data_IF_973931354901
#
_entry.id   IF_973931354901
#
_cell.length_a   1.000
_cell.length_b   1.000
_cell.length_c   1.000
_cell.angle_alpha   90.00
_cell.angle_beta   90.00
_cell.angle_gamma   90.00
#
_symmetry.space_group_name_H-M   'P 1'
#
loop_
_entity.id
_entity.type
_entity.pdbx_description
1 polymer ?
#
# COMPACT_ATOMS: atom_id res chain seq x y z
N UNK A 1 -6.67 -10.33 -17.65
CA UNK A 1 -6.95 -10.74 -16.12
C UNK A 1 -8.32 -11.10 -15.84
N UNK A 2 -8.58 -11.63 -15.12
CA UNK A 2 -9.64 -11.80 -14.62
C UNK A 2 -10.62 -10.69 -13.40
N UNK A 3 -11.56 -10.93 -13.59
CA UNK A 3 -12.65 -10.03 -12.80
C UNK A 3 -11.60 -9.79 -11.49
N UNK A 4 -11.91 -8.85 -10.53
CA UNK A 4 -11.79 -9.04 -9.19
C UNK A 4 -13.24 -10.04 -8.72
N UNK A 5 -12.93 -10.59 -7.38
CA UNK A 5 -14.24 -10.74 -6.83
C UNK A 5 -15.05 -9.81 -6.19
N UNK A 6 -16.20 -10.31 -5.51
CA UNK A 6 -16.92 -9.12 -5.17
C UNK A 6 -15.73 -9.02 -3.52
N UNK A 7 -15.85 -8.06 -2.79
CA UNK A 7 -15.07 -7.45 -1.54
C UNK A 7 -14.10 -7.63 -1.54
N UNK A 8 -13.02 -7.29 -2.17
CA UNK A 8 -11.44 -6.44 -2.53
C UNK A 8 -11.97 -5.37 -3.42
N UNK A 9 -10.95 -4.07 -3.07
CA UNK A 9 -10.68 -3.22 -3.85
C UNK A 9 -10.11 -2.87 -4.93
N UNK A 10 -10.09 -2.51 -5.85
CA UNK A 10 -9.21 -2.29 -7.07
C UNK A 10 -7.97 -1.19 -6.56
N UNK A 11 -8.54 -0.15 -6.03
CA UNK A 11 -7.88 0.81 -5.64
C UNK A 11 -6.88 0.95 -3.87
N UNK A 12 -7.01 -0.93 -3.33
CA UNK A 12 -6.27 -0.84 -2.09
C UNK A 12 -5.02 -1.05 -2.62
N UNK A 13 -4.36 -0.93 -1.38
CA UNK A 13 -2.49 -1.06 -1.34
C UNK A 13 -2.05 -2.69 -1.82
N UNK A 14 -3.11 -3.56 -1.34
CA UNK A 14 -2.95 -4.85 -1.23
C UNK A 14 -2.78 -5.32 -3.12
N UNK A 15 -4.22 -4.98 -3.37
CA UNK A 15 -4.79 -5.85 -4.37
C UNK A 15 -3.54 -4.67 -5.99
N UNK A 16 -3.63 -3.40 -5.77
CA UNK A 16 -2.73 -2.85 -6.84
C UNK A 16 -1.44 -3.10 -6.68
N UNK A 17 -0.37 -3.11 -5.37
CA UNK A 17 0.77 -3.90 -5.59
C UNK A 17 0.89 -5.21 -5.74
N UNK A 18 -0.14 -6.24 -5.72
CA UNK A 18 0.04 -7.17 -6.03
C UNK A 18 -0.38 -7.54 -7.49
N UNK A 19 -0.99 -6.79 -8.13
CA UNK A 19 -1.44 -6.31 -9.44
C UNK A 19 0.14 -6.04 -10.80
N UNK A 20 0.47 -5.08 -9.67
CA UNK A 20 1.37 -4.14 -10.20
C UNK A 20 2.75 -5.05 -10.53
N UNK A 21 3.01 -5.69 -9.10
CA UNK A 21 4.15 -6.95 -9.14
C UNK A 21 3.89 -8.40 -10.39
N UNK A 22 2.39 -8.63 -10.13
CA UNK A 22 2.16 -9.74 -11.37
C UNK A 22 2.53 -9.30 -13.07
N UNK A 23 2.93 -8.06 -13.51
CA UNK A 23 2.80 -7.51 -14.57
C UNK A 23 4.14 -7.03 -14.18
N UNK A 24 5.07 -6.96 -13.56
CA UNK A 24 6.07 -6.80 -14.07
C UNK A 24 6.88 -8.68 -13.87
N UNK A 25 6.29 -9.51 -13.49
CA UNK A 25 6.88 -11.42 -13.29
C UNK A 25 6.47 -11.58 -14.41
N UNK A 26 5.31 -10.83 -15.49
CA UNK A 26 5.35 -11.51 -16.66
C UNK A 26 5.80 -10.66 -17.54
N UNK A 27 6.93 -9.67 -17.14
CA UNK A 27 8.02 -9.30 -18.33
C UNK A 27 6.65 -8.35 -19.21
N UNK A 28 5.31 -7.47 -18.54
CA UNK A 28 4.64 -7.01 -19.37
C UNK A 28 4.35 -5.31 -18.65
N UNK A 29 3.78 -4.66 -19.40
CA UNK A 29 3.91 -3.32 -18.67
C UNK A 29 3.04 -3.27 -17.83
N UNK A 30 2.86 -2.38 -16.56
CA UNK A 30 1.49 -2.25 -16.53
C UNK A 30 0.83 -1.64 -17.40
N UNK A 31 -0.82 -2.14 -17.21
CA UNK A 31 -1.66 -1.48 -18.08
C UNK A 31 -3.19 -1.37 -16.89
N UNK A 32 -2.96 -0.69 -16.58
CA UNK A 32 -4.79 0.11 -15.88
C UNK A 32 -5.72 0.59 -16.93
N UNK A 33 -6.53 -0.83 -16.84
CA UNK A 33 -8.00 -0.14 -17.17
C UNK A 33 -8.83 0.80 -17.56
N UNK A 34 -8.33 2.36 -18.49
CA UNK A 34 -8.68 2.68 -18.30
C UNK A 34 -10.36 2.54 -18.57
N UNK A 35 -10.91 3.01 -18.14
CA UNK A 35 -12.33 2.67 -17.45
C UNK A 35 -13.31 3.11 -18.54
N UNK A 36 -14.57 3.35 -18.70
CA UNK A 36 -14.92 3.71 -19.72
C UNK A 36 -15.45 5.56 -19.00
N UNK A 37 -15.38 5.97 -17.53
CA UNK A 37 -15.58 6.73 -17.13
C UNK A 37 -13.81 7.16 -17.47
N UNK A 38 -12.59 6.92 -17.70
CA UNK A 38 -12.12 7.87 -17.70
C UNK A 38 -11.83 8.50 -19.69
N UNK A 39 -13.00 7.98 -19.98
CA UNK A 39 -12.91 8.75 -21.63
C UNK A 39 -13.87 10.17 -20.99
N UNK A 40 -14.38 9.92 -19.88
CA UNK A 40 -15.82 10.65 -19.47
C UNK A 40 -15.51 11.77 -18.50
N UNK A 41 -14.35 11.81 -17.86
CA UNK A 41 -13.68 12.20 -16.65
C UNK A 41 -12.93 13.33 -17.53
N UNK A 42 -12.79 14.01 -18.52
CA UNK A 42 -12.49 15.15 -19.26
C UNK A 42 -13.76 16.09 -19.20
N UNK A 43 -14.67 15.73 -18.67
CA UNK A 43 -16.29 16.58 -19.16
C UNK A 43 -16.61 16.47 -17.69
N UNK A 44 -16.03 16.07 -16.69
CA UNK A 44 -16.95 15.62 -14.98
C UNK A 44 -15.49 17.14 -15.18
N UNK A 45 -14.54 17.42 -15.76
CA UNK A 45 -13.61 18.65 -15.04
C UNK A 45 -14.30 19.77 -15.33
N UNK A 46 -15.77 20.10 -15.59
CA UNK A 46 -16.25 21.41 -16.12
C UNK A 46 -16.64 21.29 -14.95
N UNK A 47 -17.44 20.71 -13.90
CA UNK A 47 -18.28 21.07 -12.76
C UNK A 47 -17.52 21.19 -11.36
N UNK A 48 -18.64 22.20 -10.95
CA UNK A 48 -18.14 22.26 -9.13
C UNK A 48 -17.66 21.56 -8.84
N UNK A 49 -16.71 21.87 -7.71
CA UNK A 49 -15.87 20.98 -7.06
C UNK A 49 -16.45 20.09 -5.50
N UNK A 50 -17.92 19.96 -6.00
CA UNK A 50 -19.17 19.17 -5.16
C UNK A 50 -19.08 18.19 -5.38
N UNK A 51 -18.91 18.40 -7.40
CA UNK A 51 -19.65 16.78 -8.20
C UNK A 51 -18.56 16.46 -8.62
N UNK A 52 -16.97 16.75 -8.61
CA UNK A 52 -15.79 16.28 -8.72
C UNK A 52 -15.48 15.14 -7.24
N UNK A 53 -15.68 15.59 -6.36
CA UNK A 53 -15.84 14.77 -4.98
C UNK A 53 -16.57 13.24 -5.32
N UNK A 54 -17.94 13.48 -5.80
CA UNK A 54 -18.88 12.84 -6.31
C UNK A 54 -17.95 11.54 -7.26
N UNK A 55 -17.22 11.46 -8.41
CA UNK A 55 -16.30 11.05 -8.82
C UNK A 55 -15.30 9.77 -8.21
N UNK A 56 -14.63 10.30 -7.26
CA UNK A 56 -14.03 9.25 -6.02
C UNK A 56 -15.12 8.68 -6.00
N UNK A 57 -16.26 9.23 -5.22
CA UNK A 57 -17.32 8.22 -4.42
C UNK A 57 -17.85 7.09 -4.96
N UNK A 58 -17.87 7.63 -6.59
CA UNK A 58 -18.56 6.62 -7.63
C UNK A 58 -17.57 5.10 -7.76
N UNK A 59 -16.90 5.59 -7.65
CA UNK A 59 -15.27 4.28 -8.28
C UNK A 59 -15.06 3.71 -7.02
N UNK A 60 -15.25 4.09 -5.85
CA UNK A 60 -15.23 3.42 -4.70
C UNK A 60 -16.43 2.57 -4.50
N UNK A 61 -17.88 3.26 -4.95
CA UNK A 61 -19.39 2.18 -4.75
C UNK A 61 -19.06 1.02 -5.97
N UNK A 62 -18.56 1.22 -6.75
CA UNK A 62 -18.33 0.44 -7.89
C UNK A 62 -18.10 -1.43 -7.23
N UNK A 63 -16.68 -0.93 -6.48
CA UNK A 63 -15.67 -1.84 -5.73
C UNK A 63 -16.63 -2.20 -4.05
N UNK A 64 -17.23 -1.34 -3.60
CA UNK A 64 -18.08 -1.73 -2.34
C UNK A 64 -19.44 -3.15 -2.16
N UNK A 65 -19.16 -3.66 -1.10
CA UNK A 65 -20.14 -4.98 -1.48
C UNK A 65 -21.23 -4.34 -0.30
N UNK A 66 -22.52 -4.93 -0.24
CA UNK A 66 -23.45 -4.41 0.67
C UNK A 66 -23.57 -4.81 1.51
N UNK A 67 -23.97 -4.38 2.87
CA UNK A 67 -24.02 -4.91 4.22
C UNK A 67 -24.42 -5.90 4.30
N UNK A 68 -25.41 -6.59 3.59
CA UNK A 68 -25.50 -7.82 3.20
C UNK A 68 -24.92 -9.17 2.38
N UNK A 69 -24.17 -8.70 1.53
CA UNK A 69 -23.08 -9.62 1.60
C UNK A 69 -21.97 -9.78 1.97
N UNK A 70 -21.81 -8.61 3.50
CA UNK A 70 -20.64 -9.29 3.99
C UNK A 70 -20.43 -10.60 4.43
N UNK A 71 -21.83 -11.68 4.97
CA UNK A 71 -21.48 -12.50 5.33
C UNK A 71 -21.16 -13.87 4.05
N UNK A 72 -21.16 -13.46 2.42
CA UNK A 72 -21.21 -14.37 1.51
C UNK A 72 -19.89 -13.67 0.88
N UNK A 73 -18.88 -13.15 1.92
CA UNK A 73 -17.61 -12.74 1.36
C UNK A 73 -16.68 -14.50 0.99
N UNK A 74 -16.63 -14.91 -0.07
CA UNK A 74 -15.46 -15.94 -0.22
C UNK A 74 -14.16 -15.10 -0.20
N UNK A 75 -13.34 -15.61 0.98
CA UNK A 75 -11.71 -15.43 1.21
C UNK A 75 -11.16 -16.11 0.58
N UNK A 76 -11.27 -17.37 -0.32
CA UNK A 76 -10.67 -18.38 -0.71
C UNK A 76 -10.85 -18.18 -2.01
N UNK A 77 -11.76 -17.45 -2.69
CA UNK A 77 -11.64 -17.16 -4.33
C UNK A 77 -11.19 -15.81 -4.17
N UNK A 78 -11.02 -14.66 -3.24
CA UNK A 78 -9.92 -13.58 -3.07
C UNK A 78 -9.00 -14.14 -3.47
N UNK A 79 -8.33 -15.12 -2.47
CA UNK A 79 -7.15 -15.71 -2.55
C UNK A 79 -6.89 -16.57 -3.69
N UNK A 80 -7.21 -16.92 -4.58
CA UNK A 80 -7.57 -17.63 -5.85
C UNK A 80 -6.97 -16.36 -7.05
N UNK A 81 -8.24 -15.80 -6.82
CA UNK A 81 -7.59 -14.70 -7.83
C UNK A 81 -6.85 -13.79 -8.15
N UNK A 82 -5.66 -13.70 -6.56
CA UNK A 82 -4.66 -13.06 -6.26
C UNK A 82 -3.40 -14.04 -6.90
N UNK A 83 -3.78 -15.60 -6.47
CA UNK A 83 -2.49 -15.82 -7.03
C UNK A 83 -2.58 -16.10 -8.32
N UNK A 84 -3.56 -16.25 -9.01
CA UNK A 84 -3.81 -16.36 -10.73
C UNK A 84 -3.66 -15.08 -11.08
N UNK A 85 -3.07 -13.83 -11.00
CA UNK A 85 -2.64 -13.25 -11.30
C UNK A 85 -0.71 -13.43 -11.53
N UNK A 86 -0.49 -14.28 -10.89
CA UNK A 86 1.20 -14.92 -11.29
C UNK A 86 1.37 -15.49 -12.07
N UNK A 87 2.15 -15.92 -13.18
CA UNK A 87 2.44 -16.63 -13.75
C UNK A 87 3.05 -17.62 -13.16
N UNK A 88 2.43 -19.16 -13.39
CA UNK A 88 2.46 -20.28 -12.98
C UNK A 88 4.27 -21.21 -13.49
N UNK A 89 5.13 -20.73 -12.84
CA UNK A 89 6.49 -21.28 -12.85
C UNK A 89 7.20 -21.51 -11.17
N UNK A 90 8.13 -21.79 -11.29
CA UNK A 90 9.01 -22.08 -10.10
C UNK A 90 9.59 -20.54 -9.88
N UNK A 91 9.49 -20.03 -8.21
CA UNK A 91 9.98 -19.00 -8.16
C UNK A 91 11.18 -19.54 -7.13
N UNK A 92 12.42 -18.80 -7.45
CA UNK A 92 13.36 -18.82 -6.09
C UNK A 92 13.27 -18.70 -4.76
N UNK A 93 12.33 -17.74 -4.32
CA UNK A 93 11.67 -17.20 -2.80
C UNK A 93 10.32 -16.91 -3.12
N UNK A 94 9.58 -17.05 -2.42
CA UNK A 94 8.33 -16.09 -1.99
C UNK A 94 8.55 -15.04 -1.15
N UNK A 95 7.44 -14.09 -1.01
CA UNK A 95 7.28 -12.73 0.36
C UNK A 95 5.70 -13.12 0.13
N UNK A 96 5.97 -13.17 1.91
CA UNK A 96 4.37 -12.92 2.10
C UNK A 96 3.94 -12.20 3.77
N UNK A 97 2.99 -11.14 3.74
CA UNK A 97 2.75 -10.64 4.89
C UNK A 97 2.55 -9.03 4.42
N UNK A 98 2.88 -8.02 5.19
CA UNK A 98 2.26 -6.52 4.94
C UNK A 98 2.34 -5.99 3.59
N UNK A 99 1.72 -5.22 3.49
CA UNK A 99 1.70 -4.68 2.02
C UNK A 99 2.94 -3.29 2.10
N UNK A 100 3.93 -3.31 0.89
CA UNK A 100 4.84 -2.41 0.93
C UNK A 100 5.29 -2.12 -0.38
N UNK A 101 5.04 -0.94 -0.66
CA UNK A 101 5.83 -0.45 -2.06
C UNK A 101 7.92 -0.71 -2.69
N UNK A 102 8.22 -0.72 -1.68
CA UNK A 102 9.72 -0.91 -1.61
C UNK A 102 10.15 -2.41 -2.04
N UNK A 103 9.08 -3.13 -1.11
CA UNK A 103 9.29 -4.70 -1.15
C UNK A 103 8.53 -5.62 -2.28
N UNK A 104 7.52 -4.62 -2.74
CA UNK A 104 7.33 -5.02 -4.10
C UNK A 104 8.42 -4.81 -5.36
N UNK A 105 9.08 -3.80 -5.38
CA UNK A 105 10.18 -3.45 -6.32
C UNK A 105 11.39 -4.55 -5.78
N UNK A 106 11.90 -4.55 -4.15
CA UNK A 106 12.57 -6.22 -4.32
C UNK A 106 12.21 -7.11 -4.63
N UNK A 107 10.74 -7.35 -4.69
CA UNK A 107 10.49 -8.65 -5.10
C UNK A 107 10.26 -8.84 -6.67
N UNK A 108 10.00 -7.72 -7.41
CA UNK A 108 10.26 -7.88 -8.81
C UNK A 108 11.62 -7.87 -9.75
N UNK A 109 12.63 -6.74 -8.80
CA UNK A 109 13.79 -7.40 -9.06
C UNK A 109 14.27 -8.94 -8.92
N UNK A 110 14.06 -9.43 -7.68
CA UNK A 110 13.97 -10.68 -7.83
C UNK A 110 13.22 -12.11 -8.62
N UNK A 111 12.20 -11.44 -9.07
CA UNK A 111 11.60 -12.39 -10.19
C UNK A 111 10.61 -13.38 -9.48
N UNK A 112 10.36 -12.58 -8.05
CA UNK A 112 9.46 -13.37 -7.03
C UNK A 112 8.73 -13.42 -6.94
N UNK A 113 7.18 -13.82 -6.31
CA UNK A 113 5.62 -13.23 -6.03
C UNK A 113 5.28 -12.77 -4.51
N UNK A 114 4.63 -11.81 -4.17
CA UNK A 114 3.95 -11.68 -2.81
C UNK A 114 2.91 -11.99 -2.63
N UNK A 115 2.57 -12.11 -1.67
CA UNK A 115 1.08 -12.66 -0.57
C UNK A 115 0.73 -11.86 0.07
N UNK A 116 0.15 -10.90 -0.18
CA UNK A 116 -0.65 -10.23 1.10
C UNK A 116 -1.06 -10.27 2.31
N UNK A 117 -0.84 -10.47 3.47
CA UNK A 117 -2.25 -10.72 4.75
C UNK A 117 -3.20 -10.09 4.59
N UNK A 118 -3.20 -8.91 4.65
CA UNK A 118 -4.06 -7.70 4.34
C UNK A 118 -4.92 -7.27 3.03
N UNK A 119 -6.05 -7.23 3.29
CA UNK A 119 -6.61 -6.57 1.92
C UNK A 119 -8.18 -5.82 2.63
N UNK A 120 -8.50 -4.66 1.76
CA UNK A 120 -9.56 -3.98 1.79
C UNK A 120 -10.31 -4.30 1.60
N UNK A 121 -11.56 -4.91 2.37
CA UNK A 121 -13.08 -4.78 1.85
C UNK A 121 -14.14 -3.79 2.17
N UNK A 122 -14.40 -3.00 1.24
CA UNK A 122 -15.07 -1.71 1.17
C UNK A 122 -16.66 -2.20 1.70
N UNK A 123 -17.33 -1.58 2.30
CA UNK A 123 -18.91 -1.71 2.44
C UNK A 123 -19.62 -0.29 2.48
N UNK A 124 -20.66 -0.70 1.42
CA UNK A 124 -21.49 0.49 1.24
C UNK A 124 -22.17 0.83 2.45
N UNK A 125 -22.39 2.28 2.65
CA UNK A 125 -23.58 2.54 3.16
C UNK A 125 -24.22 3.79 2.40
N UNK A 126 -25.12 4.66 2.68
CA UNK A 126 -26.21 5.08 1.93
C UNK A 126 -25.82 6.68 2.46
N UNK A 127 -25.01 6.82 3.76
CA UNK A 127 -24.36 8.04 3.96
C UNK A 127 -24.15 7.76 5.33
N UNK A 128 -22.85 8.29 5.64
CA UNK A 128 -22.77 8.49 6.60
C UNK A 128 -21.42 9.60 7.21
N UNK A 129 -21.62 10.12 8.27
CA UNK A 129 -21.07 11.13 8.55
C UNK A 129 -19.43 10.89 9.16
N UNK A 130 -18.13 11.25 8.35
CA UNK A 130 -16.85 10.45 8.52
C UNK A 130 -16.56 11.05 9.84
N UNK A 131 -16.89 11.84 10.82
CA UNK A 131 -16.39 13.16 12.01
C UNK A 131 -17.11 12.20 12.82
N UNK A 132 -18.41 11.54 12.82
CA UNK A 132 -19.01 10.69 13.84
C UNK A 132 -18.45 9.68 14.04
N UNK A 133 -17.47 8.89 14.83
CA UNK A 133 -16.52 8.14 14.88
C UNK A 133 -17.03 7.31 16.04
N UNK A 134 -18.47 7.65 16.96
CA UNK A 134 -18.98 6.46 17.86
C UNK A 134 -20.24 6.58 17.12
N UNK A 135 -20.67 6.87 16.26
CA UNK A 135 -21.71 6.28 14.74
C UNK A 135 -21.65 5.29 14.35
N UNK A 136 -20.05 5.55 13.27
CA UNK A 136 -19.21 4.78 12.68
C UNK A 136 -18.95 3.53 13.52
N UNK A 137 -18.53 3.67 14.62
CA UNK A 137 -18.10 1.96 15.12
C UNK A 137 -19.27 1.45 15.41
N UNK A 138 -20.53 2.53 16.16
CA UNK A 138 -21.97 1.31 16.24
C UNK A 138 -22.31 0.85 14.61
N UNK A 139 -22.55 1.61 13.77
CA UNK A 139 -23.14 1.01 12.37
C UNK A 139 -22.18 -0.03 11.99
N UNK A 140 -20.64 -0.39 12.18
CA UNK A 140 -19.93 -1.54 11.79
C UNK A 140 -20.13 -2.71 12.21
N UNK A 141 -20.33 -2.56 13.87
CA UNK A 141 -20.65 -3.77 14.37
C UNK A 141 -20.96 -5.13 14.09
N UNK A 142 -22.65 -4.48 13.33
CA UNK A 142 -23.01 -5.72 12.55
C UNK A 142 -22.70 -6.48 11.36
N UNK A 143 -21.53 -5.51 10.55
CA UNK A 143 -21.10 -5.97 9.64
C UNK A 143 -19.85 -6.28 9.79
N UNK A 144 -18.82 -6.09 10.69
CA UNK A 144 -17.60 -6.56 11.42
C UNK A 144 -18.17 -8.25 12.06
N UNK A 145 -19.21 -8.29 12.57
CA UNK A 145 -19.31 -9.64 12.85
C UNK A 145 -19.85 -10.59 11.64
N UNK A 146 -20.60 -10.36 10.81
CA UNK A 146 -21.05 -10.30 9.29
C UNK A 146 -19.68 -11.12 8.48
N UNK A 147 -18.59 -10.21 8.63
CA UNK A 147 -17.12 -10.50 8.08
C UNK A 147 -16.51 -11.60 8.80
N UNK A 148 -16.50 -11.63 9.85
CA UNK A 148 -16.41 -12.31 11.02
C UNK A 148 -16.30 -13.87 10.69
N UNK A 149 -17.73 -13.98 10.36
CA UNK A 149 -17.96 -15.21 10.16
C UNK A 149 -17.96 -16.07 9.21
N UNK A 150 -17.17 -15.16 7.94
CA UNK A 150 -16.77 -15.64 6.14
C UNK A 150 -16.06 -16.90 6.64
N UNK A 151 -14.82 -16.77 7.51
CA UNK A 151 -13.90 -17.30 7.55
C UNK A 151 -12.98 -17.29 8.90
N UNK A 152 -13.28 -18.48 9.96
CA UNK A 152 -12.56 -18.86 11.27
C UNK A 152 -11.43 -18.00 11.54
N UNK A 153 -10.29 -18.27 10.32
CA UNK A 153 -8.97 -17.30 10.71
C UNK A 153 -8.57 -16.21 10.12
N UNK A 154 -10.09 -15.37 9.93
CA UNK A 154 -9.64 -14.42 9.77
C UNK A 154 -9.68 -12.57 11.00
N UNK A 155 -9.26 -11.54 10.68
CA UNK A 155 -9.36 -10.93 11.73
C UNK A 155 -9.45 -9.84 10.79
N UNK A 156 -10.36 -9.06 11.43
CA UNK A 156 -11.62 -7.71 11.06
C UNK A 156 -11.51 -6.57 11.64
N UNK A 157 -10.58 -5.17 10.95
CA UNK A 157 -9.96 -4.10 11.29
C UNK A 157 -11.31 -2.91 10.87
N UNK A 158 -12.44 -2.49 11.31
CA UNK A 158 -13.02 -1.39 10.80
C UNK A 158 -12.10 -0.25 10.84
N UNK A 159 -11.58 0.25 9.76
CA UNK A 159 -10.65 1.36 9.80
C UNK A 159 -12.05 2.68 9.75
N UNK A 160 -11.66 3.91 10.26
CA UNK A 160 -12.41 5.45 10.00
C UNK A 160 -11.31 6.34 10.67
N UNK A 161 -10.93 6.48 9.13
CA UNK A 161 -10.03 8.03 9.07
C UNK A 161 -10.50 9.20 8.42
N UNK A 162 -11.01 10.31 9.33
CA UNK A 162 -11.50 11.34 8.34
C UNK A 162 -10.50 12.24 7.90
N UNK A 163 -9.42 12.31 8.30
CA UNK A 163 -8.63 13.06 7.60
C UNK A 163 -7.93 12.68 6.63
N UNK A 164 -8.05 11.47 5.88
CA UNK A 164 -6.90 10.58 4.89
C UNK A 164 -8.25 10.60 3.80
N UNK A 165 -9.65 9.77 4.77
CA UNK A 165 -10.35 9.13 3.24
C UNK A 165 -11.65 9.91 3.43
N UNK A 166 -11.80 11.02 3.72
CA UNK A 166 -12.90 11.54 4.58
C UNK A 166 -13.97 11.67 2.99
N UNK A 167 -13.65 11.58 1.98
CA UNK A 167 -14.62 11.31 0.62
C UNK A 167 -15.30 9.77 0.51
N UNK A 168 -14.61 9.26 0.61
CA UNK A 168 -14.62 7.76 0.88
C UNK A 168 -15.90 6.91 2.11
N UNK A 169 -15.37 7.40 3.06
CA UNK A 169 -16.24 7.65 3.81
C UNK A 169 -17.31 8.19 4.43
N UNK A 170 -17.91 8.79 3.31
CA UNK A 170 -19.53 9.68 3.05
C UNK A 170 -20.25 8.23 2.97
N UNK A 171 -19.68 7.51 2.09
CA UNK A 171 -20.58 6.37 1.22
C UNK A 171 -20.25 5.04 1.66
N UNK A 172 -19.14 4.80 2.72
CA UNK A 172 -18.28 3.51 2.76
C UNK A 172 -17.57 3.26 4.26
N UNK A 173 -17.74 2.20 4.41
CA UNK A 173 -16.92 2.08 5.83
C UNK A 173 -15.75 1.26 5.33
N UNK A 174 -14.76 1.13 5.67
CA UNK A 174 -13.52 0.45 4.81
C UNK A 174 -12.53 -0.77 6.20
N UNK A 175 -12.93 -1.91 6.00
CA UNK A 175 -12.48 -2.87 6.30
C UNK A 175 -11.73 -3.35 5.89
N UNK A 176 -10.69 -3.68 6.48
CA UNK A 176 -9.27 -4.09 6.71
C UNK A 176 -9.45 -5.72 7.05
N UNK A 177 -9.29 -6.58 6.56
CA UNK A 177 -9.12 -8.23 6.49
C UNK A 177 -7.55 -8.52 6.33
N UNK A 178 -7.53 -8.86 7.74
CA UNK A 178 -5.90 -9.87 7.74
C UNK A 178 -6.38 -11.59 8.12
N UNK A 179 -5.63 -12.16 7.30
CA UNK A 179 -5.28 -13.39 7.61
C UNK A 179 -4.81 -13.91 8.40
N UNK A 180 -5.42 -14.60 9.42
CA UNK A 180 -4.54 -15.35 10.53
C UNK A 180 -3.49 -16.74 10.49
N UNK A 181 -4.01 -17.56 9.18
CA UNK A 181 -3.72 -18.80 8.98
C UNK A 181 -3.55 -18.45 7.05
N UNK A 182 -2.90 -19.64 6.26
CA UNK A 182 -3.14 -19.90 5.10
C UNK A 182 -4.03 -20.27 4.34
N UNK A 183 -4.87 -19.23 3.55
CA UNK A 183 -5.76 -19.70 2.57
C UNK A 183 -5.66 -21.04 1.79
N UNK A 184 -6.20 -22.18 1.49
CA UNK A 184 -5.71 -22.88 0.37
C UNK A 184 -5.14 -22.60 -0.75
N UNK A 185 -5.54 -21.83 -1.52
CA UNK A 185 -5.09 -21.57 -2.73
C UNK A 185 -3.52 -20.44 -2.62
N UNK A 186 -3.67 -20.19 -1.37
CA UNK A 186 -1.96 -19.59 -1.13
C UNK A 186 -0.86 -21.23 -1.08
N UNK A 187 -1.12 -21.82 -0.22
CA UNK A 187 -0.80 -23.13 0.17
C UNK A 187 -0.36 -23.78 -1.00
N UNK A 188 -1.86 -24.15 -2.03
CA UNK A 188 -1.21 -24.40 -3.66
C UNK A 188 -0.53 -23.66 -4.32
N UNK A 189 0.02 -22.76 -4.30
CA UNK A 189 0.57 -21.82 -5.08
C UNK A 189 1.83 -21.88 -4.87
N UNK A 190 1.80 -21.73 -3.56
CA UNK A 190 3.61 -21.89 -2.35
C UNK A 190 4.00 -23.40 -3.10
N UNK A 191 3.41 -24.14 -2.75
CA UNK A 191 3.82 -25.54 -3.07
C UNK A 191 4.10 -26.38 -4.52
N UNK A 192 3.34 -25.55 -5.29
CA UNK A 192 3.42 -25.89 -6.73
C UNK A 192 4.58 -24.92 -7.19
N UNK A 193 4.65 -23.86 -6.34
CA UNK A 193 5.65 -22.62 -6.91
C UNK A 193 6.96 -22.10 -6.67
N UNK A 194 7.10 -23.43 -5.26
CA UNK A 194 8.75 -23.06 -4.69
C UNK A 194 9.29 -24.63 -4.53
N UNK A 195 10.64 -24.52 -5.20
CA UNK A 195 11.45 -25.98 -5.09
C UNK A 195 11.61 -25.89 -3.61
N UNK A 196 12.21 -27.12 -3.69
CA UNK A 196 12.54 -27.23 -2.24
C UNK A 196 13.81 -26.78 -2.06
N UNK A 197 13.92 -26.30 -0.69
CA UNK A 197 15.50 -25.60 -0.20
C UNK A 197 15.05 -24.01 -0.67
N UNK A 198 14.14 -23.74 -1.09
CA UNK A 198 13.58 -22.41 -1.23
C UNK A 198 13.42 -21.81 -0.25
N UNK A 199 13.94 -19.96 -0.22
CA UNK A 199 13.29 -19.33 1.06
C UNK A 199 11.73 -18.47 1.07
N UNK A 200 11.41 -18.57 1.89
CA UNK A 200 9.88 -18.09 2.51
C UNK A 200 9.93 -16.96 3.36
N UNK A 201 10.17 -15.44 2.62
CA UNK A 201 10.26 -14.20 3.40
C UNK A 201 8.69 -13.87 4.08
N UNK A 202 8.74 -13.61 5.42
CA UNK A 202 7.83 -12.46 6.22
C UNK A 202 7.88 -10.99 6.37
N UNK A 203 7.00 -10.72 5.27
CA UNK A 203 7.15 -9.14 5.74
C UNK A 203 6.86 -8.37 6.55
N UNK A 204 7.36 -7.93 7.72
CA UNK A 204 6.86 -7.93 9.07
C UNK A 204 6.55 -6.72 9.57
N UNK A 205 5.89 -5.60 8.92
CA UNK A 205 6.07 -4.26 9.44
C UNK A 205 5.21 -4.55 11.06
N UNK A 206 5.73 -3.76 11.92
CA UNK A 206 5.59 -4.08 13.56
C UNK A 206 4.89 -3.25 13.71
N UNK A 207 4.40 -2.19 13.02
CA UNK A 207 3.64 -1.01 13.62
C UNK A 207 2.53 -1.28 14.14
N UNK A 208 2.30 -0.39 15.53
CA UNK A 208 0.89 -0.59 16.19
C UNK A 208 -0.05 0.44 16.00
N UNK A 209 -1.50 0.44 16.28
CA UNK A 209 -1.81 1.53 16.51
C UNK A 209 -3.25 1.27 17.58
N UNK A 210 -3.59 2.24 18.24
CA UNK A 210 -4.41 2.59 19.68
C UNK A 210 -6.45 1.90 18.91
N UNK A 211 -6.55 1.40 19.88
CA UNK A 211 -7.92 0.20 19.00
C UNK A 211 -9.08 0.41 20.05
N UNK A 212 -10.30 0.87 19.66
CA UNK A 212 -11.65 -0.04 20.47
C UNK A 212 -11.44 -1.44 20.15
N UNK A 213 -11.46 -2.43 21.10
CA UNK A 213 -11.21 -3.64 20.67
C UNK A 213 -13.25 -4.03 21.25
N UNK A 214 -13.23 -5.20 20.14
CA UNK A 214 -14.82 -5.71 19.86
C UNK A 214 -14.65 -7.28 19.95
N UNK A 215 -13.68 -7.91 20.12
CA UNK A 215 -13.64 -9.29 19.96
C UNK A 215 -12.09 -9.66 20.02
N UNK A 216 -11.92 -11.14 20.06
CA UNK A 216 -10.37 -11.23 20.37
C UNK A 216 -10.03 -11.50 18.40
N UNK A 217 -10.83 -11.41 17.38
CA UNK A 217 -10.71 -11.01 16.00
C UNK A 217 -11.25 -9.69 15.69
N UNK A 218 -11.79 -8.63 16.24
CA UNK A 218 -12.33 -7.35 15.91
C UNK A 218 -12.27 -6.09 16.31
N UNK A 219 -11.80 -5.30 15.77
CA UNK A 219 -11.09 -3.87 16.29
C UNK A 219 -11.53 -3.10 15.79
N UNK A 220 -11.88 -1.70 16.07
CA UNK A 220 -12.40 -0.68 15.58
C UNK A 220 -10.99 0.64 15.54
N UNK A 221 -10.69 0.93 14.60
CA UNK A 221 -9.29 1.92 14.34
C UNK A 221 -9.52 3.43 13.83
N UNK A 222 -9.72 4.23 14.86
CA UNK A 222 -9.52 5.37 14.49
C UNK A 222 -8.27 6.13 14.19
N UNK A 223 -8.33 6.90 12.88
CA UNK A 223 -7.51 7.36 12.24
C UNK A 223 -6.58 6.32 11.89
N UNK A 224 -5.27 6.99 10.53
CA UNK A 224 -4.36 5.91 10.30
C UNK A 224 -3.03 7.20 10.26
N UNK A 225 -1.92 6.20 10.41
CA UNK A 225 -0.64 6.84 9.58
C UNK A 225 -0.56 7.76 8.55
N UNK A 226 0.08 8.16 8.51
CA UNK A 226 0.10 9.84 7.19
C UNK A 226 -0.19 10.70 7.60
N UNK A 227 -0.32 11.71 8.88
CA UNK A 227 0.10 13.10 8.58
C UNK A 227 -0.31 13.55 9.88
N UNK A 228 -1.66 13.37 10.69
CA UNK A 228 -2.37 13.66 11.96
C UNK A 228 -1.24 12.54 12.98
N UNK A 229 -1.29 13.14 14.37
CA UNK A 229 -0.78 11.88 14.86
C UNK A 229 -1.75 11.32 15.81
N UNK A 230 -1.56 10.37 16.54
CA UNK A 230 -2.35 9.79 17.93
C UNK A 230 -2.94 10.06 18.74
N UNK A 231 -2.13 11.19 19.12
CA UNK A 231 -2.97 12.17 20.15
C UNK A 231 -3.86 13.08 19.71
N UNK A 232 -3.61 13.62 18.08
CA UNK A 232 -4.56 14.72 17.50
C UNK A 232 -5.66 13.63 17.17
N UNK A 233 -5.72 12.49 16.96
CA UNK A 233 -6.74 11.65 16.63
C UNK A 233 -7.93 11.77 17.28
N UNK A 234 -7.50 11.32 18.57
CA UNK A 234 -8.12 10.68 20.08
C UNK A 234 -8.27 12.48 21.00
N UNK A 235 -7.70 13.10 20.99
CA UNK A 235 -7.42 14.01 22.16
C UNK A 235 -7.89 15.88 21.28
N UNK A 236 -7.69 15.52 19.74
CA UNK A 236 -8.12 17.12 19.23
C UNK A 236 -6.74 17.60 18.84
N UNK A 237 -6.24 19.36 18.67
CA UNK A 237 -5.15 20.07 18.78
C UNK A 237 -5.72 21.32 18.15
N UNK A 238 -4.94 22.32 17.71
CA UNK A 238 -4.95 22.85 17.34
C UNK A 238 -5.14 22.98 15.30
N UNK A 239 -4.42 21.80 15.31
CA UNK A 239 -4.78 21.28 13.37
C UNK A 239 -5.62 20.76 13.28
N UNK A 240 -6.09 20.00 14.15
CA UNK A 240 -7.81 19.03 14.38
C UNK A 240 -8.90 20.09 14.27
N UNK A 241 -8.78 21.42 15.41
CA UNK A 241 -9.94 22.42 15.26
C UNK A 241 -10.01 22.89 13.49
N UNK A 242 -8.63 23.69 12.95
CA UNK A 242 -8.30 24.15 12.20
C UNK A 242 -9.12 23.19 10.95
N UNK A 243 -8.70 21.83 10.76
CA UNK A 243 -8.83 20.98 9.82
C UNK A 243 -10.26 20.77 10.08
N UNK A 244 -11.18 20.76 10.78
CA UNK A 244 -12.46 20.78 11.26
C UNK A 244 -13.15 22.33 10.67
N UNK A 245 -12.82 22.89 11.14
CA UNK A 245 -13.36 24.39 10.61
C UNK A 245 -13.38 24.76 9.27
N UNK A 246 -12.57 24.15 8.51
CA UNK A 246 -12.13 24.25 7.23
C UNK A 246 -12.92 23.45 6.60
N UNK A 247 -13.05 21.93 7.00
CA UNK A 247 -14.44 20.79 6.51
C UNK A 247 -15.76 21.71 6.45
N UNK A 248 -16.19 22.40 7.14
CA UNK A 248 -17.42 23.01 8.03
C UNK A 248 -17.77 22.21 8.60
N UNK A 249 -17.21 21.62 9.30
CA UNK A 249 -17.78 20.62 10.72
C UNK A 249 -18.09 21.51 11.90
N UNK A 250 -18.79 21.78 12.92
CA UNK A 250 -19.32 21.97 13.74
C UNK A 250 -19.03 20.87 14.96
N UNK A 251 -17.33 20.83 15.20
CA UNK A 251 -16.79 20.19 16.34
C UNK A 251 -15.87 20.58 16.75
N UNK A 252 -15.11 21.07 17.52
CA UNK A 252 -14.12 21.36 17.60
C UNK A 252 -12.71 20.18 17.69
N UNK A 253 -13.11 18.40 18.12
CA UNK A 253 -12.50 17.67 18.01
C UNK A 253 -13.61 16.56 18.31
N UNK A 254 -12.79 15.10 17.31
CA UNK A 254 -13.24 13.79 17.12
C UNK A 254 -13.76 13.83 18.58
N UNK A 255 -14.46 12.13 18.88
CA UNK A 255 -15.29 11.80 20.25
C UNK A 255 -14.93 10.40 19.62
N UNK A 256 -13.63 9.55 19.61
CA UNK A 256 -14.30 8.40 19.17
C UNK A 256 -14.27 7.45 20.58
N UNK A 257 -14.98 5.99 20.38
CA UNK A 257 -15.12 5.16 21.33
C UNK A 257 -13.76 4.84 22.24
N UNK A 258 -13.35 4.43 23.26
CA UNK A 258 -13.05 4.40 24.21
C UNK A 258 -11.57 3.48 23.76
N UNK A 259 -10.22 3.62 23.90
CA UNK A 259 -9.12 2.88 23.37
C UNK A 259 -9.02 1.45 24.54
N UNK A 260 -9.01 0.51 24.49
CA UNK A 260 -8.89 -0.53 24.92
C UNK A 260 -7.52 -1.53 24.82
N UNK A 261 -6.69 -1.37 23.85
CA UNK A 261 -5.98 -2.04 23.24
C UNK A 261 -4.93 -1.11 22.36
N UNK A 262 -3.81 -1.86 22.08
CA UNK A 262 -3.05 -1.93 20.59
C UNK A 262 -2.83 -3.16 20.16
N UNK A 263 -2.92 -2.95 18.74
CA UNK A 263 -2.74 -3.97 17.71
C UNK A 263 -1.97 -3.70 16.46
N UNK A 264 -1.70 -4.36 15.83
CA UNK A 264 -0.88 -4.45 14.62
C UNK A 264 -1.92 -3.15 13.45
N UNK A 265 -1.37 -2.39 13.17
CA UNK A 265 -1.96 -1.25 12.15
C UNK A 265 -2.51 -1.73 11.05
N UNK A 266 -4.15 -1.70 10.56
CA UNK A 266 -5.00 -2.13 10.02
C UNK A 266 -4.63 -2.31 8.75
N UNK A 267 -3.70 -1.43 8.31
CA UNK A 267 -3.16 -2.03 6.59
C UNK A 267 -1.80 -1.97 6.69
N UNK A 268 -1.04 -1.59 7.27
CA UNK A 268 0.51 -1.58 7.36
C UNK A 268 1.02 -2.78 8.58
N UNK A 269 0.74 -2.81 9.45
CA UNK A 269 0.85 -3.99 10.58
C UNK A 269 0.58 -5.37 10.07
N UNK A 270 1.70 -6.61 10.71
CA UNK A 270 1.28 -7.95 10.45
C UNK A 270 0.33 -8.25 11.70
N UNK A 271 -0.02 -9.27 11.05
CA UNK A 271 -0.79 -9.58 12.18
C UNK A 271 0.30 -10.57 12.65
N UNK A 272 0.47 -10.96 13.58
CA UNK A 272 1.45 -12.01 13.94
C UNK A 272 1.25 -13.49 14.32
N UNK A 273 -0.21 -14.15 13.84
CA UNK A 273 -1.21 -15.27 14.14
C UNK A 273 -0.51 -15.48 12.72
N UNK A 274 -0.16 -15.55 11.97
CA UNK A 274 0.02 -15.85 10.27
C UNK A 274 1.17 -16.73 10.36
N UNK A 275 2.57 -16.51 11.10
CA UNK A 275 3.50 -16.41 11.35
C UNK A 275 3.89 -18.55 12.09
N UNK A 276 2.73 -18.42 12.75
CA UNK A 276 2.98 -20.31 13.49
C UNK A 276 2.84 -21.00 12.03
N UNK A 277 1.71 -20.96 11.64
CA UNK A 277 1.56 -21.87 10.66
C UNK A 277 2.35 -21.50 9.61
N UNK A 278 3.24 -20.44 9.14
CA UNK A 278 4.50 -20.21 8.22
C UNK A 278 5.55 -20.85 8.72
N UNK A 279 5.78 -21.26 9.63
CA UNK A 279 6.93 -22.12 10.11
C UNK A 279 6.64 -23.84 9.89
N UNK A 280 5.28 -23.70 10.51
CA UNK A 280 5.10 -25.24 10.00
C UNK A 280 5.07 -25.90 8.64
N UNK A 281 4.58 -25.02 7.92
CA UNK A 281 4.77 -24.98 6.47
C UNK A 281 5.94 -25.32 6.01
N UNK A 282 6.84 -24.01 6.09
CA UNK A 282 8.22 -24.20 6.20
C UNK A 282 9.41 -25.47 6.29
N UNK A 283 9.06 -25.97 7.49
CA UNK A 283 9.64 -27.16 8.04
C UNK A 283 9.02 -28.28 7.55
N UNK A 284 7.99 -28.61 7.00
CA UNK A 284 7.67 -29.44 6.04
C UNK A 284 7.74 -29.55 4.55
N UNK A 285 8.10 -28.21 4.29
CA UNK A 285 8.72 -28.41 2.82
C UNK A 285 10.22 -28.41 2.76
N UNK A 286 10.60 -28.24 3.65
CA UNK A 286 12.61 -28.35 4.00
C UNK A 286 12.50 -26.28 3.67
N UNK A 287 11.83 -25.89 3.50
CA UNK A 287 12.56 -24.19 2.98
C UNK A 287 12.65 -23.52 3.97
N UNK A 288 13.53 -22.33 4.23
CA UNK A 288 14.38 -21.42 4.64
C UNK A 288 13.08 -20.64 5.24
N UNK A 289 12.69 -20.34 5.96
CA UNK A 289 11.45 -19.82 6.72
C UNK A 289 12.81 -17.96 6.79
N UNK A 290 12.23 -16.86 6.48
CA UNK A 290 13.36 -15.57 7.35
C UNK A 290 11.75 -14.57 7.49
N UNK A 291 12.69 -13.69 8.37
CA UNK A 291 11.28 -12.27 8.62
C UNK A 291 12.18 -11.12 8.75
N UNK A 292 11.74 -10.48 7.29
CA UNK A 292 11.87 -8.98 7.26
C UNK A 292 11.44 -7.97 7.97
N UNK A 293 11.69 -7.35 9.21
CA UNK A 293 11.41 -6.93 10.74
C UNK A 293 11.51 -5.63 9.89
N UNK A 294 10.83 -4.30 10.38
CA UNK A 294 10.72 -3.11 10.93
C UNK A 294 9.20 -2.51 11.36
N UNK A 295 9.57 -0.93 11.80
CA UNK A 295 8.51 -0.76 12.53
C UNK A 295 7.42 0.61 11.65
N UNK A 296 8.38 1.79 10.89
CA UNK A 296 7.98 2.68 9.84
C UNK A 296 7.94 1.95 8.63
N UNK A 297 7.01 2.10 7.83
CA UNK A 297 6.97 1.23 6.34
C UNK A 297 7.71 1.63 5.27
N UNK A 298 8.39 2.99 5.24
CA UNK A 298 9.15 3.96 4.70
C UNK A 298 10.53 3.26 4.99
N UNK A 299 10.56 2.70 6.11
CA UNK A 299 12.35 2.32 6.36
C UNK A 299 12.77 1.38 5.13
N UNK A 300 11.84 0.24 4.68
CA UNK A 300 12.11 -0.02 3.70
C UNK A 300 13.03 -0.09 2.28
N UNK A 301 12.25 1.22 2.36
CA UNK A 301 12.54 2.58 0.68
C UNK A 301 14.11 2.49 0.88
N UNK A 302 14.55 2.98 2.06
CA UNK A 302 15.88 3.58 2.16
C UNK A 302 17.18 1.68 1.76
N UNK A 303 16.72 0.48 2.47
CA UNK A 303 17.25 -0.51 2.13
C UNK A 303 17.21 -0.76 0.70
N UNK A 304 16.10 -0.98 0.34
CA UNK A 304 16.32 -1.28 -0.75
C UNK A 304 16.69 -0.43 -2.16
N UNK A 305 16.85 1.10 -2.06
CA UNK A 305 17.24 1.96 -3.20
C UNK A 305 18.72 1.19 -3.04
N UNK A 306 19.42 0.92 -1.90
CA UNK A 306 21.24 0.74 -2.06
C UNK A 306 20.95 -0.77 -2.47
N UNK A 307 20.25 -1.89 -2.18
CA UNK A 307 20.21 -2.92 -2.86
C UNK A 307 20.15 -2.59 -4.44
N UNK A 308 19.61 -2.13 -4.86
CA UNK A 308 18.64 -1.78 -6.10
C UNK A 308 20.71 -1.52 -6.82
N UNK A 309 21.04 0.47 -6.05
CA UNK A 309 22.24 0.43 -6.71
C UNK A 309 23.41 -0.76 -6.46
N UNK A 310 23.63 -1.80 -5.67
CA UNK A 310 24.62 -2.50 -5.91
C UNK A 310 24.21 -3.29 -6.72
N UNK A 311 23.01 -3.90 -7.03
CA UNK A 311 22.83 -4.83 -8.29
C UNK A 311 22.83 -4.35 -9.33
N UNK A 312 22.60 -2.64 -10.30
CA UNK A 312 22.73 -2.17 -11.45
C UNK A 312 24.43 -2.09 -11.00
N UNK A 313 25.13 -1.51 -10.20
CA UNK A 313 26.51 -1.23 -10.32
C UNK A 313 27.08 -2.85 -10.47
N UNK A 314 26.73 -3.52 -10.24
CA UNK A 314 27.44 -5.01 -10.21
C UNK A 314 26.91 -5.85 -11.99
N UNK A 315 25.72 -5.12 -12.30
CA UNK A 315 25.50 -5.56 -14.06
C UNK A 315 26.24 -4.44 -14.70
N UNK A 316 26.62 -3.48 -14.32
CA UNK A 316 27.21 -2.34 -15.44
C UNK A 316 26.89 -0.96 -15.96
N UNK A 317 25.47 -0.91 -15.00
CA UNK A 317 24.56 -0.31 -15.01
C UNK A 317 24.99 0.93 -14.40
N UNK A 318 24.81 2.34 -14.36
CA UNK A 318 25.05 3.76 -13.75
C UNK A 318 23.71 3.62 -13.51
N UNK A 319 23.53 3.84 -11.82
CA UNK A 319 21.98 4.02 -11.78
C UNK A 319 21.67 5.48 -11.38
N UNK A 320 21.56 6.04 -12.58
CA UNK A 320 21.32 7.92 -12.41
C UNK A 320 20.25 8.74 -12.22
N UNK A 321 19.08 7.58 -12.32
CA UNK A 321 17.44 7.98 -12.34
C UNK A 321 17.27 7.65 -10.65
N UNK A 322 16.18 8.34 -10.60
CA UNK A 322 15.36 7.96 -9.22
C UNK A 322 13.84 7.93 -9.65
N UNK A 323 13.05 7.10 -9.23
CA UNK A 323 11.32 6.79 -9.64
C UNK A 323 10.83 7.17 -8.05
N UNK A 324 10.18 8.14 -7.29
CA UNK A 324 9.65 8.54 -6.30
C UNK A 324 8.18 7.37 -6.45
N UNK A 325 7.72 7.08 -5.51
CA UNK A 325 6.80 5.96 -5.69
C UNK A 325 5.83 6.48 -4.63
N UNK A 326 4.49 6.87 -4.94
CA UNK A 326 3.25 7.43 -3.48
C UNK A 326 2.30 6.19 -3.50
N UNK A 327 2.15 5.94 -2.55
CA UNK A 327 1.67 4.82 -1.86
C UNK A 327 1.03 3.36 -2.61
N UNK A 328 -0.04 3.81 -3.46
CA UNK A 328 -0.58 2.77 -4.79
C UNK A 328 -0.11 3.69 -6.03
N UNK A 329 0.37 4.23 -6.48
CA UNK A 329 1.53 4.57 -7.51
C UNK A 329 2.76 4.39 -7.50
N UNK A 330 2.95 2.93 -7.96
CA UNK A 330 4.26 2.30 -8.39
C UNK A 330 4.30 1.43 -9.75
N UNK A 331 5.04 1.36 -10.28
CA UNK A 331 5.30 0.85 -11.43
C UNK A 331 6.67 -0.30 -11.36
N UNK A 332 7.22 -1.04 -10.96
CA UNK A 332 8.19 -1.61 -10.75
C UNK A 332 8.76 -2.10 -11.94
N UNK A 333 7.67 -2.78 -12.79
CA UNK A 333 8.10 -3.22 -14.02
C UNK A 333 8.99 -1.80 -14.67
N UNK A 334 8.30 -0.66 -14.96
CA UNK A 334 9.00 0.83 -15.55
C UNK A 334 10.37 0.97 -15.12
N UNK A 335 10.55 0.99 -13.41
CA UNK A 335 11.41 1.32 -12.83
C UNK A 335 12.75 0.54 -13.26
N UNK A 336 12.37 -0.98 -13.33
CA UNK A 336 13.34 -1.99 -13.55
C UNK A 336 14.15 -1.27 -15.11
N UNK A 337 13.22 -1.38 -16.22
CA UNK A 337 13.01 -1.25 -17.14
C UNK A 337 14.06 0.22 -18.14
N UNK A 338 13.79 1.45 -17.21
CA UNK A 338 14.35 2.97 -16.94
C UNK A 338 15.63 2.64 -16.45
N UNK A 339 16.20 1.14 -16.05
CA UNK A 339 17.30 1.85 -15.01
C UNK A 339 17.00 2.49 -13.30
N UNK A 340 15.92 2.76 -13.29
CA UNK A 340 15.63 3.75 -11.95
C UNK A 340 15.83 2.81 -10.53
N UNK A 341 16.18 3.50 -9.64
CA UNK A 341 16.29 3.41 -8.35
C UNK A 341 14.89 3.50 -7.57
N UNK A 342 13.84 2.72 -7.53
CA UNK A 342 13.20 3.29 -6.62
C UNK A 342 12.96 3.57 -5.26
N UNK A 343 11.87 4.82 -4.79
CA UNK A 343 12.26 5.30 -3.56
C UNK A 343 10.80 5.41 -3.42
N UNK A 344 9.96 4.57 -2.33
CA UNK A 344 8.50 4.54 -2.07
C UNK A 344 8.47 5.05 -1.25
N UNK A 345 7.34 6.09 -0.96
CA UNK A 345 6.85 6.36 0.54
C UNK A 345 5.30 6.10 0.59
N UNK A 346 4.83 5.94 1.38
CA UNK A 346 3.50 5.63 2.25
C UNK A 346 2.35 6.12 1.67
N UNK A 347 2.44 8.09 1.60
CA UNK A 347 1.67 8.67 1.90
C UNK A 347 2.39 10.05 1.08
N UNK A 348 1.41 10.83 0.79
CA UNK A 348 2.10 12.62 0.05
C UNK A 348 2.38 13.58 1.49
N UNK A 349 2.68 12.73 2.33
CA UNK A 349 2.45 13.66 3.97
C UNK A 349 3.66 14.48 3.84
N UNK A 350 3.92 15.53 5.03
CA UNK A 350 5.17 16.06 5.43
C UNK A 350 6.17 15.47 5.61
N UNK A 351 5.75 14.18 6.44
CA UNK A 351 6.83 13.35 7.50
C UNK A 351 7.41 12.50 6.02
N UNK A 352 6.58 12.34 5.22
CA UNK A 352 7.11 11.24 3.83
C UNK A 352 8.23 12.25 3.02
N UNK A 353 7.76 13.78 2.84
CA UNK A 353 8.76 14.72 2.03
C UNK A 353 10.02 14.30 2.82
N UNK A 354 9.88 14.62 4.05
CA UNK A 354 11.15 14.77 5.41
C UNK A 354 12.17 13.14 4.88
N UNK A 355 11.20 12.30 4.72
CA UNK A 355 11.66 10.81 4.39
C UNK A 355 12.63 11.02 3.35
N UNK A 356 12.18 11.11 2.21
CA UNK A 356 12.54 11.59 0.56
C UNK A 356 13.86 12.52 0.85
N UNK A 357 13.63 13.54 1.53
CA UNK A 357 15.04 14.81 1.46
C UNK A 357 15.89 14.05 2.56
N UNK A 358 15.55 13.46 3.56
CA UNK A 358 16.51 12.90 4.26
C UNK A 358 17.68 11.50 3.13
N UNK A 359 17.08 10.68 2.65
CA UNK A 359 17.31 9.90 1.32
C UNK A 359 18.79 10.61 0.41
N UNK A 360 17.57 12.17 0.17
CA UNK A 360 18.21 12.68 -1.50
C UNK A 360 19.70 13.40 -0.92
N UNK A 361 19.70 14.02 0.52
CA UNK A 361 20.59 14.82 1.32
C UNK A 361 21.87 13.80 1.11
N UNK A 362 21.68 12.44 1.23
CA UNK A 362 22.88 11.36 1.63
C UNK A 362 23.27 10.47 0.69
N UNK A 363 22.59 10.45 -0.55
CA UNK A 363 22.87 9.76 -2.06
C UNK A 363 23.82 10.49 -2.88
N UNK A 364 24.44 9.57 -3.77
CA UNK A 364 25.05 10.15 -4.55
C UNK A 364 24.00 11.37 -5.92
N UNK A 365 24.36 12.04 -5.78
CA UNK A 365 23.20 13.37 -7.02
C UNK A 365 23.12 12.08 -8.44
N UNK A 366 21.17 12.16 -8.53
CA UNK A 366 20.96 11.66 -9.50
C UNK A 366 20.89 12.79 -10.14
N UNK A 367 20.81 12.46 -11.91
CA UNK A 367 20.70 12.73 -12.86
C UNK A 367 19.19 13.11 -13.41
N UNK A 368 18.31 12.32 -13.13
CA UNK A 368 16.72 12.54 -13.41
C UNK A 368 15.94 11.78 -11.98
N UNK A 369 14.98 12.77 -11.55
CA UNK A 369 14.29 12.25 -10.26
C UNK A 369 12.60 12.57 -10.96
N UNK A 370 12.28 11.22 -11.12
CA UNK A 370 10.51 11.12 -11.79
C UNK A 370 9.76 10.65 -10.41
N UNK A 371 9.18 11.55 -10.02
CA UNK A 371 7.84 11.65 -8.92
C UNK A 371 6.98 11.38 -9.14
N UNK A 372 5.69 10.00 -9.02
CA UNK A 372 4.61 9.81 -8.44
C UNK A 372 3.98 10.73 -6.76
N UNK A 373 2.94 11.42 -7.46
CA UNK A 373 2.19 11.72 -6.31
C UNK A 373 1.00 11.57 -6.11
N UNK A 374 0.39 10.60 -5.21
CA UNK A 374 -1.02 10.30 -4.98
C UNK A 374 -1.73 11.08 -4.71
N UNK A 375 -3.29 11.24 -4.90
CA UNK A 375 -3.89 12.49 -4.73
C UNK A 375 -5.15 11.81 -4.11
N UNK A 376 -5.29 11.48 -3.01
CA UNK A 376 -6.27 11.21 -1.98
C UNK A 376 -7.79 12.21 -1.95
N UNK A 377 -7.71 13.92 -3.11
CA UNK A 377 -8.99 14.17 -2.87
C UNK A 377 -8.89 14.94 -1.60
N UNK A 378 -8.39 14.99 -0.97
CA UNK A 378 -8.73 15.58 0.38
C UNK A 378 -7.15 16.82 1.21
N UNK A 379 -7.94 17.67 1.63
CA UNK A 379 -6.82 18.86 2.39
C UNK A 379 -7.00 17.97 3.86
N UNK A 380 -5.80 16.74 4.12
CA UNK A 380 -5.30 16.02 5.16
C UNK A 380 -4.45 16.78 6.12
N UNK A 381 -5.08 16.87 7.42
CA UNK A 381 -3.97 17.15 8.55
C UNK A 381 -2.37 16.66 8.41
N UNK A 382 -1.42 17.18 7.98
CA UNK A 382 -0.02 16.83 7.74
C UNK A 382 0.17 16.23 6.32
N UNK A 383 -0.75 17.21 5.27
CA UNK A 383 -0.48 16.78 3.64
C UNK A 383 0.73 17.79 3.80
N UNK A 384 1.93 17.03 2.70
CA UNK A 384 2.80 18.06 2.38
C UNK A 384 2.34 19.27 0.96
N UNK A 385 2.37 20.09 0.79
CA UNK A 385 1.82 21.36 -0.26
C UNK A 385 2.68 20.86 -1.87
N UNK A 386 2.50 21.24 -2.76
CA UNK A 386 2.94 20.95 -4.13
C UNK A 386 4.45 21.68 -3.87
N UNK A 387 4.51 22.53 -3.59
CA UNK A 387 5.69 23.67 -3.06
C UNK A 387 6.77 22.74 -2.43
N UNK A 388 6.85 22.07 -1.60
CA UNK A 388 7.46 20.93 -0.74
C UNK A 388 8.17 19.74 -1.86
N UNK A 389 7.09 19.48 -2.86
CA UNK A 389 7.80 18.41 -3.69
C UNK A 389 8.32 18.66 -4.92
N UNK A 390 7.80 19.89 -5.18
CA UNK A 390 8.97 20.79 -6.36
C UNK A 390 10.22 21.13 -5.65
N UNK A 391 10.39 21.31 -4.60
CA UNK A 391 11.82 21.65 -4.17
C UNK A 391 12.46 20.58 -4.11
N UNK A 392 12.02 19.26 -3.41
CA UNK A 392 12.78 18.11 -3.53
C UNK A 392 13.14 17.40 -5.34
N UNK A 393 12.54 17.76 -6.24
CA UNK A 393 12.56 17.99 -7.19
C UNK A 393 14.07 18.32 -7.92
N UNK A 394 14.36 19.54 -7.29
CA UNK A 394 15.91 20.15 -7.68
C UNK A 394 17.15 19.70 -7.13
N UNK A 395 16.86 18.60 -6.30
CA UNK A 395 18.12 17.62 -6.40
C UNK A 395 18.69 16.87 -7.11
N UNK A 396 17.60 16.59 -8.38
CA UNK A 396 18.16 16.45 -9.50
C UNK A 396 18.87 17.13 -10.44
N UNK A 397 20.40 16.60 -11.04
CA UNK A 397 21.50 17.49 -11.21
C UNK A 397 20.28 17.78 -12.80
N UNK A 398 19.74 17.17 -13.60
CA UNK A 398 19.64 17.67 -15.22
C UNK A 398 17.99 17.46 -15.03
N UNK A 399 17.10 16.80 -14.63
CA UNK A 399 15.83 17.09 -14.85
C UNK A 399 14.76 16.40 -13.11
N UNK A 400 13.90 17.18 -12.74
CA UNK A 400 13.23 16.89 -11.73
C UNK A 400 11.68 16.95 -12.19
N UNK A 401 11.01 15.86 -12.36
CA UNK A 401 9.40 16.00 -12.83
C UNK A 401 8.03 15.43 -11.79
N UNK A 402 7.25 16.31 -11.70
CA UNK A 402 6.11 15.56 -11.28
C UNK A 402 5.25 14.57 -12.22
N UNK A 403 5.04 13.30 -12.37
CA UNK A 403 4.86 12.59 -13.34
C UNK A 403 3.25 11.99 -13.51
N UNK A 404 2.77 12.11 -14.58
CA UNK A 404 0.81 12.43 -14.55
C UNK A 404 0.24 13.02 -13.23
N UNK A 405 1.11 14.14 -12.98
CA UNK A 405 0.37 14.61 -11.51
C UNK A 405 -0.24 16.51 -12.25
N UNK A 406 -1.31 16.64 -12.10
CA UNK A 406 -1.96 18.24 -12.06
C UNK A 406 -1.29 18.88 -10.78
N UNK A 407 -0.37 19.35 -10.96
CA UNK A 407 0.44 20.49 -9.90
C UNK A 407 -0.55 21.47 -9.28
N UNK A 408 -1.78 22.09 -10.37
CA UNK A 408 -2.71 22.92 -10.23
C UNK A 408 -4.16 22.38 -9.17
N UNK A 409 -3.84 21.14 -9.66
CA UNK A 409 -5.25 20.64 -9.01
C UNK A 409 -5.05 19.82 -7.63
N UNK A 410 -3.75 18.87 -7.57
CA UNK A 410 -3.07 18.84 -5.98
C UNK A 410 -3.46 19.09 -4.96
N UNK A 411 -4.38 18.33 -3.47
CA UNK A 411 -4.34 17.02 -3.73
C UNK A 411 -5.38 16.24 -4.03
N UNK A 412 -6.35 17.10 -5.26
CA UNK A 412 -7.67 16.76 -5.65
C UNK A 412 -7.59 16.12 -7.33
N UNK A 413 -6.35 15.85 -7.56
CA UNK A 413 -5.81 15.75 -8.84
C UNK A 413 -6.12 13.52 -9.39
N UNK A 414 -7.66 13.74 -9.58
CA UNK A 414 -8.33 12.25 -9.76
C UNK A 414 -7.58 11.55 -11.04
N UNK A 415 -6.88 12.21 -11.85
CA UNK A 415 -6.00 11.85 -13.13
C UNK A 415 -5.14 11.55 -13.08
N UNK A 416 -4.29 11.57 -11.53
CA UNK A 416 -3.05 11.01 -11.26
C UNK A 416 -3.35 9.51 -11.26
N UNK A 417 -4.14 8.41 -11.08
CA UNK A 417 -4.41 7.14 -10.71
C UNK A 417 -4.21 6.76 -11.73
N UNK A 418 -4.93 7.12 -13.24
CA UNK A 418 -4.91 6.37 -14.27
C UNK A 418 -4.49 6.66 -14.90
N UNK A 419 -3.80 7.62 -15.63
CA UNK A 419 -2.17 8.07 -16.23
C UNK A 419 -0.65 7.94 -15.27
N UNK A 420 -0.56 7.65 -14.74
CA UNK A 420 1.07 7.34 -14.00
C UNK A 420 1.41 6.01 -14.71
N UNK A 421 1.28 5.60 -15.07
CA UNK A 421 1.69 4.25 -16.35
C UNK A 421 2.39 4.89 -17.55
N UNK A 422 1.58 5.26 -18.06
CA UNK A 422 1.59 5.69 -19.31
C UNK A 422 2.60 7.05 -18.78
N UNK A 423 2.16 7.83 -18.55
CA UNK A 423 3.01 8.82 -18.35
C UNK A 423 4.73 8.80 -17.63
N UNK A 424 4.82 7.40 -16.31
CA UNK A 424 6.16 6.87 -16.39
C UNK A 424 6.92 6.46 -17.40
N UNK A 425 6.03 5.81 -18.30
CA UNK A 425 6.73 4.75 -19.29
C UNK A 425 7.53 6.27 -20.25
N UNK A 426 7.10 7.70 -20.45
CA UNK A 426 7.36 8.14 -21.43
C UNK A 426 8.56 8.84 -21.02
N UNK A 427 8.68 8.85 -19.57
CA UNK A 427 10.33 10.06 -19.12
C UNK A 427 11.27 9.28 -19.24
N UNK A 428 11.40 7.86 -19.94
CA UNK A 428 13.23 7.58 -20.16
C UNK A 428 12.82 5.93 -21.17
N UNK A 429 13.65 6.41 -22.23
CA UNK A 429 13.64 5.07 -23.32
C UNK A 429 14.23 3.51 -21.90
N UNK A 430 13.11 2.36 -22.73
CA UNK A 430 12.87 1.23 -21.90
C UNK A 430 14.22 0.34 -22.50
N UNK A 431 14.80 -0.23 -21.79
CA UNK A 431 16.22 -0.93 -21.71
C UNK A 431 15.84 -2.37 -20.98
N UNK A 432 16.40 -3.23 -21.38
CA UNK A 432 16.15 -4.67 -20.84
C UNK A 432 16.85 -4.47 -19.24
N UNK A 433 15.99 -4.87 -18.20
CA UNK A 433 16.39 -4.72 -17.18
C UNK A 433 17.38 -6.13 -16.87
N UNK A 434 18.46 -5.92 -15.78
CA UNK A 434 19.49 -6.75 -15.47
C UNK A 434 18.87 -8.32 -15.26
N UNK A 435 20.09 -9.29 -15.15
CA UNK A 435 19.45 -10.61 -14.43
C UNK A 435 19.09 -10.22 -13.79
N UNK A 436 18.07 -11.30 -12.59
CA UNK A 436 17.57 -11.03 -11.44
C UNK A 436 18.32 -10.32 -10.61
N UNK A 437 17.93 -10.15 -9.00
CA UNK A 437 18.54 -10.01 -8.34
C UNK A 437 18.35 -11.82 -7.51
N UNK A 438 19.89 -11.78 -7.22
CA UNK A 438 19.88 -13.26 -6.21
C UNK A 438 19.19 -13.24 -4.76
N UNK A 439 18.34 -14.29 -4.35
CA UNK A 439 17.89 -14.54 -2.90
C UNK A 439 19.06 -14.00 -1.97
N UNK A 440 20.60 -14.37 -2.48
CA UNK A 440 21.56 -14.44 -1.44
C UNK A 440 22.01 -12.53 -1.07
N UNK A 441 22.01 -12.41 -2.73
CA UNK A 441 22.19 -10.53 -3.21
C UNK A 441 20.91 -9.59 -1.40
N UNK A 442 20.16 -10.34 -1.78
CA UNK A 442 19.06 -9.25 -1.25
C UNK A 442 19.06 -9.73 0.49
N UNK A 443 19.43 -10.98 0.66
CA UNK A 443 19.73 -11.00 2.11
C UNK A 443 20.71 -9.95 2.67
N UNK A 444 22.03 -10.58 1.84
CA UNK A 444 23.27 -9.91 2.46
C UNK A 444 23.06 -8.26 2.32
N UNK A 445 22.40 -7.78 1.37
CA UNK A 445 21.84 -6.49 1.37
C UNK A 445 21.43 -5.67 2.37
N UNK A 446 20.26 -6.44 3.15
CA UNK A 446 19.19 -6.03 3.90
C UNK A 446 20.09 -5.95 5.48
N UNK A 447 20.70 -7.01 5.23
CA UNK A 447 22.02 -7.02 6.71
C UNK A 447 22.78 -6.01 6.57
N UNK A 448 23.48 -5.53 5.28
CA UNK A 448 23.93 -4.57 5.42
C UNK A 448 23.94 -3.16 5.85
N UNK A 449 22.40 -2.87 4.83
CA UNK A 449 21.75 -1.44 4.82
C UNK A 449 20.75 -1.27 6.15
N UNK A 450 20.05 -2.57 6.49
CA UNK A 450 19.09 -2.56 7.28
C UNK A 450 18.97 -1.70 8.41
N UNK A 451 20.10 -2.15 9.51
CA UNK A 451 20.03 -1.58 10.87
C UNK A 451 20.10 0.13 10.56
N UNK A 452 20.27 0.63 10.10
CA UNK A 452 20.70 1.80 10.54
C UNK A 452 19.48 2.47 9.65
N UNK A 453 18.66 2.07 9.07
CA UNK A 453 16.69 2.17 8.84
C UNK A 453 15.98 1.79 10.09
N UNK A 454 16.13 0.82 10.86
CA UNK A 454 15.66 -0.04 11.77
C UNK A 454 14.83 -1.25 10.97
N UNK A 455 15.35 -1.98 10.30
CA UNK A 455 15.29 -3.28 8.89
C UNK A 455 16.20 -3.97 9.65
N UNK A 456 15.70 -5.31 9.62
CA UNK A 456 16.23 -6.49 9.92
C UNK A 456 15.55 -7.65 9.79
N UNK A 457 16.47 -8.65 9.36
CA UNK A 457 16.46 -9.93 8.66
C UNK A 457 16.82 -11.14 9.36
N UNK A 458 16.11 -11.98 9.92
CA UNK A 458 16.60 -13.07 10.30
C UNK A 458 15.96 -14.57 10.10
N UNK A 459 16.50 -15.80 9.93
CA UNK A 459 16.35 -16.71 10.27
C UNK A 459 15.13 -17.24 11.19
N UNK A 460 13.91 -18.03 10.93
CA UNK A 460 13.30 -18.38 11.75
C UNK A 460 13.23 -19.66 11.78
N UNK A 461 13.62 -20.78 11.14
CA UNK A 461 13.48 -22.51 11.30
C UNK A 461 14.81 -22.32 10.29
#
# INVERSE_FOLDING_TARGET
>A
MSKPPKGIARFDSAATMLLALASALRDEPLTRSSSMLDRLLPSLDRLPSRLREWGHAISGQADGISPKQAGELDVEGIAEWMVSAYPQREYPAAFIGASNGALVHLAAAMGTPWLPQTFLCPVRVERSDPDDAQAGFEQGKAVAAALLATWPRLAVHHRQDPSQDRLLLENMQAFRLKLRDMPLAFNEFLLGGLPAGATLFINHCTRQWPVTRTSDRSFFQFGAPGGATESEYLQGGPRVAEYLARAGVDRACWTPPAITDHVPEAEWGLDGYLISPLKKLAEAQRWTLMEIRYEQPEALSFVVAEIYRDWYLAAGVLPTRLTVDSFILLDPWCSMQQQAIPFWLMFPSAASADALQRFLEKQPPFRYIDMLLYSQGADSIGLADIARWQQLLTFAKDEGALVGVDETRFPHDVTSVSQFDAALRERAPLLPAPPPLTVGTAIAGIQRYGARHGVSIRALT
#
